data_IF_633856093790
#
_entry.id   IF_633856093790
#
_cell.length_a   1.000
_cell.length_b   1.000
_cell.length_c   1.000
_cell.angle_alpha   90.00
_cell.angle_beta   90.00
_cell.angle_gamma   90.00
#
_symmetry.space_group_name_H-M   'P 1'
#
loop_
_entity.id
_entity.type
_entity.pdbx_description
1 polymer ?
#
# COMPACT_ATOMS: atom_id res chain seq x y z
N UNK A 1 -4.93 -10.59 -0.37
CA UNK A 1 -3.45 -10.64 -1.31
C UNK A 1 -3.70 -11.15 -2.67
N UNK A 2 -2.49 -10.87 -3.06
CA UNK A 2 -2.46 -11.02 -5.04
C UNK A 2 -3.08 -9.68 -5.74
N UNK A 3 -3.25 -8.54 -4.83
CA UNK A 3 -2.89 -7.08 -5.63
C UNK A 3 -1.90 -6.74 -6.14
N UNK A 4 -2.10 -6.28 -6.74
CA UNK A 4 -1.00 -5.49 -7.88
C UNK A 4 -0.43 -4.15 -7.67
N UNK A 5 1.00 -3.93 -7.31
CA UNK A 5 0.96 -2.44 -6.72
C UNK A 5 2.29 -2.17 -7.16
N UNK A 6 2.78 -0.64 -7.24
CA UNK A 6 3.78 0.52 -7.36
C UNK A 6 4.70 0.29 -6.46
N UNK A 7 5.61 -0.53 -6.71
CA UNK A 7 7.19 -0.11 -5.92
C UNK A 7 7.48 1.19 -5.94
N UNK A 8 7.74 1.83 -4.90
CA UNK A 8 7.99 3.40 -4.35
C UNK A 8 9.53 3.47 -4.28
N UNK A 9 9.70 3.03 -3.25
CA UNK A 9 11.63 2.98 -2.08
C UNK A 9 11.40 1.87 -1.38
N UNK A 10 12.57 1.79 -0.69
CA UNK A 10 12.73 0.57 -0.11
C UNK A 10 13.24 1.66 1.39
N UNK A 11 12.80 1.08 2.52
CA UNK A 11 12.81 2.25 3.43
C UNK A 11 13.91 1.36 4.27
N UNK A 12 14.77 2.47 5.34
CA UNK A 12 15.78 1.95 6.07
C UNK A 12 15.74 0.96 7.35
N UNK A 13 14.01 0.47 7.25
CA UNK A 13 13.97 -0.60 8.27
C UNK A 13 14.50 -2.02 7.11
N UNK A 14 14.38 -1.84 5.73
CA UNK A 14 14.49 -3.03 4.40
C UNK A 14 13.23 -3.58 4.15
N UNK A 15 11.41 -2.39 4.73
CA UNK A 15 10.69 -2.78 4.15
C UNK A 15 10.27 -2.11 2.87
N UNK A 16 9.68 -2.21 2.15
CA UNK A 16 9.18 -2.01 0.89
C UNK A 16 8.04 -1.04 1.11
N UNK A 17 8.07 0.62 0.58
CA UNK A 17 7.49 1.36 0.50
C UNK A 17 6.52 1.06 -1.04
N UNK A 18 4.90 0.66 -0.49
CA UNK A 18 4.28 0.32 -1.75
C UNK A 18 2.97 1.28 -1.86
N UNK A 19 2.66 1.06 -3.46
CA UNK A 19 1.44 1.99 -3.48
C UNK A 19 0.82 1.35 -4.51
N UNK A 20 -0.90 1.23 -4.48
CA UNK A 20 -1.54 0.80 -5.74
C UNK A 20 -2.73 1.52 -6.06
N UNK A 21 -2.59 2.88 -6.80
CA UNK A 21 -3.17 3.63 -6.74
C UNK A 21 -4.83 4.07 -6.21
N UNK A 22 -4.84 4.62 -5.20
CA UNK A 22 -6.09 4.18 -4.03
C UNK A 22 -7.93 4.05 -4.79
N UNK A 23 -7.36 4.97 -6.32
CA UNK A 23 -8.76 5.31 -7.01
C UNK A 23 -8.80 3.53 -7.47
N UNK A 24 -7.83 3.21 -8.34
CA UNK A 24 -7.65 2.02 -8.89
C UNK A 24 -8.20 0.57 -8.36
N UNK A 25 -7.39 0.34 -6.94
CA UNK A 25 -6.88 -1.09 -6.38
C UNK A 25 -7.55 -0.75 -4.61
N UNK A 26 -7.42 0.60 -4.49
CA UNK A 26 -7.48 0.68 -2.98
C UNK A 26 -6.59 0.58 -2.21
N UNK A 27 -5.50 0.29 -2.56
CA UNK A 27 -4.59 0.08 -1.84
C UNK A 27 -3.78 1.22 -0.93
N UNK A 28 -3.58 1.12 0.24
CA UNK A 28 -2.76 2.01 0.89
C UNK A 28 -1.30 2.60 -0.25
N UNK A 29 -0.92 4.17 0.35
CA UNK A 29 0.75 3.73 0.74
C UNK A 29 0.52 2.85 1.83
N UNK A 30 1.48 1.35 1.49
CA UNK A 30 1.69 0.66 2.88
C UNK A 30 3.18 -0.32 2.94
N UNK A 31 3.67 -0.04 3.97
CA UNK A 31 4.97 -1.04 4.41
C UNK A 31 4.50 -2.11 3.81
N UNK A 32 5.27 -3.21 3.13
CA UNK A 32 5.51 -4.77 2.69
C UNK A 32 6.47 -4.72 2.73
N UNK A 33 6.62 -6.16 3.42
CA UNK A 33 8.09 -7.02 3.70
C UNK A 33 8.27 -7.76 2.05
N UNK A 34 9.36 -7.71 1.85
CA UNK A 34 10.18 -8.18 0.64
C UNK A 34 9.54 -9.72 0.05
N UNK A 35 9.72 -10.78 1.02
CA UNK A 35 9.15 -11.67 1.14
C UNK A 35 7.80 -12.27 0.93
N UNK A 36 6.97 -11.31 1.03
CA UNK A 36 5.63 -11.44 -0.09
C UNK A 36 5.37 -10.99 -1.29
N UNK A 37 6.33 -10.58 -1.60
CA UNK A 37 6.28 -9.89 -3.21
C UNK A 37 6.75 -10.53 -4.36
N UNK A 38 6.39 -10.73 -5.03
CA UNK A 38 6.71 -11.11 -7.07
C UNK A 38 7.19 -9.77 -7.35
N UNK A 39 8.76 -9.56 -7.94
CA UNK A 39 8.91 -8.88 -8.74
C UNK A 39 8.12 -9.31 -10.12
N UNK A 40 7.74 -8.24 -10.89
CA UNK A 40 7.29 -8.79 -12.62
C UNK A 40 8.17 -7.56 -13.37
N UNK A 41 8.66 -8.10 -14.50
CA UNK A 41 8.98 -7.60 -15.77
C UNK A 41 8.63 -5.89 -16.00
N UNK A 42 7.04 -5.52 -15.65
CA UNK A 42 6.64 -4.42 -15.70
C UNK A 42 7.41 -3.26 -15.37
N UNK A 43 7.90 -1.78 -15.50
CA UNK A 43 8.44 -1.04 -14.99
C UNK A 43 7.59 -0.06 -15.43
N UNK A 44 7.38 1.16 -14.54
CA UNK A 44 7.01 2.29 -14.68
C UNK A 44 7.80 3.04 -14.71
N UNK A 45 7.90 4.54 -14.97
CA UNK A 45 8.78 5.75 -14.35
C UNK A 45 7.76 6.08 -13.18
N UNK A 46 8.89 6.52 -12.33
CA UNK A 46 8.77 7.33 -10.95
C UNK A 46 8.88 8.65 -10.67
N UNK A 47 9.85 8.84 -11.77
CA UNK A 47 10.44 10.72 -11.95
C UNK A 47 9.89 11.61 -12.02
N UNK A 48 9.45 12.01 -10.26
CA UNK A 48 8.40 12.94 -10.09
C UNK A 48 7.93 12.79 -8.87
N UNK A 49 7.56 11.95 -8.49
CA UNK A 49 6.92 11.57 -7.15
C UNK A 49 7.84 11.82 -6.13
N UNK A 50 7.92 13.17 -4.95
CA UNK A 50 8.06 13.48 -4.01
C UNK A 50 8.15 12.02 -3.00
N UNK A 51 8.92 11.45 -2.44
CA UNK A 51 9.28 10.42 -1.63
C UNK A 51 9.98 10.41 -0.18
N UNK A 52 10.56 12.00 -0.50
CA UNK A 52 11.15 12.16 1.04
C UNK A 52 10.47 12.47 2.44
N UNK A 53 9.46 12.66 2.32
CA UNK A 53 8.62 12.46 3.44
C UNK A 53 8.25 10.98 4.33
N UNK A 54 7.93 10.37 3.61
CA UNK A 54 7.60 8.88 3.64
C UNK A 54 8.92 7.79 4.33
N UNK A 55 9.11 7.88 5.23
CA UNK A 55 9.84 7.16 6.50
C UNK A 55 9.28 6.10 7.09
N UNK A 56 10.14 4.95 7.74
CA UNK A 56 9.41 4.17 8.92
C UNK A 56 8.99 5.38 9.66
N UNK A 57 9.02 6.33 10.37
CA UNK A 57 8.83 7.43 11.51
C UNK A 57 7.09 7.60 10.83
N UNK A 58 7.06 7.82 9.87
CA UNK A 58 5.25 8.15 9.22
C UNK A 58 4.61 7.14 9.53
N UNK A 59 5.00 5.71 9.08
CA UNK A 59 4.15 4.97 9.62
C UNK A 59 3.87 4.39 10.87
N UNK A 60 4.95 4.60 12.12
CA UNK A 60 4.96 3.86 13.13
C UNK A 60 3.53 4.59 13.97
N UNK A 61 3.14 3.31 14.49
CA UNK A 61 1.83 3.29 15.21
C UNK A 61 2.07 3.78 16.58
N UNK A 62 0.60 5.23 16.56
CA UNK A 62 0.43 5.42 17.56
C UNK A 62 0.62 4.70 18.82
N UNK A 63 1.26 4.56 19.91
CA UNK A 63 1.21 3.71 20.97
C UNK A 63 0.44 4.75 22.23
N UNK A 64 -1.36 4.00 22.10
CA UNK A 64 -1.39 4.86 23.45
C UNK A 64 -0.96 4.09 24.28
N UNK A 65 -0.51 5.21 25.46
CA UNK A 65 -0.31 4.56 26.92
C UNK A 65 -1.70 4.56 27.42
N UNK A 66 -1.80 3.09 27.67
CA UNK A 66 -2.73 2.20 28.54
C UNK A 66 -3.20 2.92 29.47
N UNK A 67 -3.77 3.97 29.97
CA UNK A 67 -4.79 4.41 31.12
C UNK A 67 -5.12 3.07 31.97
N UNK A 68 -4.92 2.34 32.96
CA UNK A 68 -5.76 1.38 33.29
C UNK A 68 -7.11 1.52 33.31
N UNK A 69 -8.14 1.04 32.73
CA UNK A 69 -9.40 1.24 32.10
C UNK A 69 -10.01 -0.08 33.25
N UNK A 70 -11.31 0.54 33.56
CA UNK A 70 -11.97 -0.59 34.86
C UNK A 70 -12.78 -1.46 34.22
N UNK A 71 -13.23 -2.48 34.23
CA UNK A 71 -13.64 -3.56 33.28
C UNK A 71 -15.54 -3.36 32.65
N UNK A 72 -15.57 -2.04 33.12
CA UNK A 72 -17.20 -1.99 32.35
C UNK A 72 -16.77 -0.88 31.71
N UNK A 73 -15.45 -0.07 31.73
CA UNK A 73 -14.90 1.30 30.21
C UNK A 73 -14.71 0.11 29.06
N UNK A 74 -14.20 -0.99 29.15
CA UNK A 74 -13.04 -1.69 28.03
C UNK A 74 -14.21 -2.18 27.18
N UNK A 75 -15.86 -2.48 28.03
CA UNK A 75 -16.67 -2.82 26.61
C UNK A 75 -17.30 -1.60 25.78
N UNK A 76 -17.50 -0.39 26.18
CA UNK A 76 -17.82 0.85 25.64
C UNK A 76 -16.72 1.41 24.70
N UNK A 77 -15.43 1.10 25.01
CA UNK A 77 -14.41 2.03 24.17
C UNK A 77 -14.02 0.85 23.04
N UNK A 78 -14.84 -0.17 22.55
CA UNK A 78 -14.56 -1.36 21.70
C UNK A 78 -15.48 -0.87 20.52
N UNK A 79 -16.42 0.16 20.87
CA UNK A 79 -17.36 0.47 19.81
C UNK A 79 -16.68 1.85 19.31
N UNK A 80 -16.08 2.56 19.62
CA UNK A 80 -15.38 3.82 19.06
C UNK A 80 -14.42 4.10 18.88
N UNK A 81 -13.48 3.37 19.13
CA UNK A 81 -12.19 3.66 18.45
C UNK A 81 -11.95 2.64 16.91
N UNK A 82 -12.96 3.42 16.10
CA UNK A 82 -12.48 3.23 14.43
C UNK A 82 -11.06 4.37 14.27
N UNK A 83 -10.09 4.17 14.99
CA UNK A 83 -9.21 5.38 14.33
C UNK A 83 -9.15 5.86 13.34
N UNK A 84 -9.82 7.14 13.41
CA UNK A 84 -10.00 8.31 12.24
C UNK A 84 -8.62 7.77 11.33
N UNK A 85 -8.86 7.82 10.11
CA UNK A 85 -7.71 8.15 9.24
C UNK A 85 -7.22 9.30 9.29
N UNK A 86 -5.92 9.32 9.50
CA UNK A 86 -5.61 11.26 9.72
C UNK A 86 -5.74 11.80 8.13
N UNK A 87 -6.37 12.93 8.43
CA UNK A 87 -6.64 13.85 6.84
C UNK A 87 -5.03 13.95 5.89
N UNK A 88 -4.21 14.14 6.65
CA UNK A 88 -2.90 14.26 5.96
C UNK A 88 -2.50 12.98 5.53
N UNK A 89 -2.78 12.08 5.80
CA UNK A 89 -2.26 10.89 4.82
C UNK A 89 -3.05 10.73 3.85
N UNK A 90 -4.50 11.01 3.78
CA UNK A 90 -5.49 11.03 2.99
C UNK A 90 -4.67 12.28 1.62
N UNK A 91 -4.48 13.40 1.95
CA UNK A 91 -3.92 14.27 0.90
C UNK A 91 -2.21 13.76 0.45
N UNK A 92 -1.61 13.20 1.70
CA UNK A 92 -0.05 12.66 0.66
C UNK A 92 -0.56 11.63 0.17
N UNK A 93 -1.55 10.32 0.49
CA UNK A 93 -2.33 9.51 -0.67
C UNK A 93 -2.54 10.35 -2.50
N UNK A 94 -3.58 11.09 -2.19
CA UNK A 94 -3.79 11.91 -3.30
C UNK A 94 -2.83 12.50 -4.50
N UNK A 95 -1.92 13.55 -3.84
CA UNK A 95 -0.69 13.76 -4.49
C UNK A 95 0.22 12.63 -5.06
N UNK A 96 0.33 11.72 -4.32
CA UNK A 96 1.40 10.37 -5.09
C UNK A 96 0.87 9.82 -6.01
N UNK A 97 -0.57 9.65 -5.84
CA UNK A 97 -1.72 8.91 -6.80
C UNK A 97 -1.80 9.73 -7.82
N UNK A 98 -2.03 10.85 -8.15
CA UNK A 98 -2.29 11.84 -8.96
C UNK A 98 -0.95 12.06 -10.17
N UNK A 99 0.45 11.35 -9.86
CA UNK A 99 1.43 11.67 -10.67
C UNK A 99 1.39 10.36 -11.06
N UNK A 100 1.30 8.82 -10.29
CA UNK A 100 1.22 7.87 -10.55
C UNK A 100 0.18 7.20 -11.26
N UNK A 101 -1.12 7.76 -11.34
CA UNK A 101 -2.01 7.70 -12.54
C UNK A 101 -2.11 8.23 -14.06
N UNK A 102 -1.16 9.58 -14.14
CA UNK A 102 -0.72 9.66 -15.53
C UNK A 102 0.08 9.06 -15.64
N UNK A 103 1.54 8.02 -15.20
CA UNK A 103 2.12 7.39 -15.90
C UNK A 103 1.81 5.53 -15.98
N UNK A 104 0.51 5.45 -15.53
CA UNK A 104 -0.33 4.34 -15.77
C UNK A 104 -0.84 4.45 -16.84
N UNK A 105 -1.64 5.68 -17.09
CA UNK A 105 -2.54 5.90 -18.34
C UNK A 105 -1.62 5.73 -19.67
N UNK A 106 -0.40 6.01 -19.39
CA UNK A 106 1.16 6.42 -20.70
C UNK A 106 0.98 4.58 -20.95
N UNK A 107 0.61 3.63 -20.36
CA UNK A 107 0.44 2.14 -20.79
C UNK A 107 0.34 1.24 -20.93
N UNK A 108 -0.27 0.65 -22.31
CA UNK A 108 -1.68 0.31 -22.46
C UNK A 108 -2.10 -0.99 -21.14
N UNK A 109 -3.24 -0.75 -21.03
CA UNK A 109 -3.93 -1.50 -20.52
C UNK A 109 -3.51 -1.53 -19.12
N UNK A 110 -2.59 -1.25 -18.65
CA UNK A 110 -2.12 -1.35 -17.09
C UNK A 110 -2.69 -1.00 -16.06
N UNK A 111 -3.65 0.18 -15.82
CA UNK A 111 -4.96 0.19 -14.96
C UNK A 111 -5.69 -0.86 -14.90
N UNK A 112 -6.16 -1.68 -16.01
CA UNK A 112 -6.90 -2.54 -15.52
C UNK A 112 -6.07 -3.68 -15.00
N UNK A 113 -5.20 -4.21 -15.42
CA UNK A 113 -3.59 -4.73 -15.13
C UNK A 113 -3.91 -4.79 -13.28
N UNK A 114 -3.67 -3.55 -12.93
CA UNK A 114 -3.23 -3.25 -11.60
C UNK A 114 -4.64 -3.36 -10.55
N UNK A 115 -5.99 -3.09 -11.44
CA UNK A 115 -7.17 -3.29 -10.83
C UNK A 115 -7.53 -5.06 -10.42
N UNK A 116 -7.30 -5.80 -11.54
CA UNK A 116 -7.17 -7.17 -11.82
C UNK A 116 -6.15 -8.13 -10.58
N UNK A 117 -6.93 -8.96 -9.97
CA UNK A 117 -5.90 -9.93 -8.85
C UNK A 117 -5.13 -10.73 -9.42
N UNK A 118 -3.82 -11.32 -8.81
CA UNK A 118 -3.33 -12.16 -9.11
C UNK A 118 -3.88 -13.68 -8.77
N UNK A 119 -4.16 -14.82 -9.10
CA UNK A 119 -4.57 -16.12 -8.95
C UNK A 119 -4.12 -17.36 -9.41
N UNK A 120 -3.92 -18.23 -9.24
CA UNK A 120 -3.49 -19.02 -9.61
C UNK A 120 -4.65 -20.18 -10.19
N UNK A 121 -5.32 -20.45 -11.53
CA UNK A 121 -6.30 -21.66 -11.94
C UNK A 121 -5.76 -22.60 -11.66
N UNK A 122 -6.72 -23.40 -11.69
CA UNK A 122 -6.17 -24.86 -11.62
C UNK A 122 -5.41 -24.69 -13.08
N UNK A 123 -3.70 -26.15 -12.60
CA UNK A 123 -3.18 -26.40 -13.69
C UNK A 123 -2.12 -25.11 -13.95
N UNK A 124 -2.41 -24.27 -13.53
CA UNK A 124 -0.64 -23.49 -13.38
C UNK A 124 0.37 -23.24 -12.54
N UNK A 125 1.38 -23.65 -13.07
CA UNK A 125 2.25 -24.05 -12.02
C UNK A 125 3.11 -23.03 -12.07
N UNK A 126 3.47 -22.34 -10.65
CA UNK A 126 4.43 -21.30 -10.24
C UNK A 126 5.61 -20.94 -11.06
N UNK A 127 6.36 -21.92 -10.90
CA UNK A 127 8.07 -22.22 -11.33
C UNK A 127 7.84 -22.12 -12.75
N UNK A 128 7.01 -22.48 -13.72
CA UNK A 128 6.73 -22.11 -14.99
C UNK A 128 6.30 -20.79 -15.46
N UNK A 129 5.77 -20.17 -14.52
CA UNK A 129 5.04 -18.31 -14.60
C UNK A 129 6.47 -17.49 -15.05
N UNK A 130 6.27 -16.50 -16.07
CA UNK A 130 7.07 -15.26 -15.79
C UNK A 130 6.54 -14.58 -15.49
N UNK A 131 7.08 -14.06 -14.88
CA UNK A 131 6.37 -12.50 -13.88
C UNK A 131 6.93 -11.33 -14.37
#
# INVERSE_FOLDING_TARGET
MGKRVVFLKQLTSGLLLVTGPFKINGVPLRRVNQSYVIATSTKIDILGVNLDKFDDKYFAKEVENKKKKTEGEFFEAEKEDKKKLPEDKKEDQKAVDAFLIKSIEGVPELKAYLAARFSLKSGMKPHELVF
#
